data_IF_497287596036
#
_entry.id   IF_497287596036
#
_cell.length_a   1.000
_cell.length_b   1.000
_cell.length_c   1.000
_cell.angle_alpha   90.00
_cell.angle_beta   90.00
_cell.angle_gamma   90.00
#
_symmetry.space_group_name_H-M   'P 1'
#
loop_
_entity.id
_entity.type
_entity.pdbx_description
1 polymer ?
#
# COMPACT_ATOMS: atom_id res chain seq x y z
N UNK A 1 -7.45 -24.42 32.76
CA UNK A 1 -6.68 -22.66 32.87
C UNK A 1 -6.56 -21.96 34.04
N UNK A 2 -5.73 -21.05 34.81
CA UNK A 2 -6.03 -20.57 35.90
C UNK A 2 -7.24 -18.77 35.15
N UNK A 3 -8.20 -19.42 36.24
CA UNK A 3 -9.57 -18.98 35.64
C UNK A 3 -9.57 -17.37 36.25
N UNK A 4 -7.74 -16.90 36.47
CA UNK A 4 -7.50 -15.01 36.86
C UNK A 4 -6.96 -14.71 35.31
N UNK A 5 -6.80 -15.31 34.00
CA UNK A 5 -6.19 -14.53 32.81
C UNK A 5 -7.03 -13.67 32.65
N UNK A 6 -6.58 -12.50 31.97
CA UNK A 6 -7.43 -11.70 31.06
C UNK A 6 -8.25 -12.91 29.97
N UNK A 7 -9.33 -12.48 29.60
CA UNK A 7 -10.06 -13.30 28.16
C UNK A 7 -11.04 -14.93 29.01
N UNK A 8 -10.53 -15.00 30.33
CA UNK A 8 -10.91 -16.60 30.75
C UNK A 8 -12.39 -16.37 30.89
N UNK A 9 -13.34 -15.69 30.63
CA UNK A 9 -14.51 -15.12 30.83
C UNK A 9 -14.77 -13.80 30.51
N UNK A 10 -16.20 -13.51 30.19
CA UNK A 10 -16.98 -12.39 29.89
C UNK A 10 -16.54 -10.95 30.92
N UNK A 11 -16.54 -11.16 31.81
CA UNK A 11 -16.33 -10.19 32.80
C UNK A 11 -15.26 -9.61 33.16
N UNK A 12 -14.28 -10.44 32.67
CA UNK A 12 -12.53 -10.45 32.68
C UNK A 12 -11.98 -10.47 31.49
N UNK A 13 -12.31 -10.05 30.04
CA UNK A 13 -12.10 -10.12 28.81
C UNK A 13 -10.42 -9.63 28.94
N UNK A 14 -10.18 -10.38 27.27
CA UNK A 14 -8.97 -10.03 26.97
C UNK A 14 -8.66 -8.67 26.00
N UNK A 15 -8.42 -7.38 26.69
CA UNK A 15 -8.48 -6.15 26.07
C UNK A 15 -7.35 -6.17 25.16
N UNK A 16 -7.52 -5.71 23.79
CA UNK A 16 -6.64 -5.38 22.50
C UNK A 16 -6.83 -4.53 21.64
N UNK A 17 -5.65 -3.69 21.81
CA UNK A 17 -6.03 -2.46 20.37
C UNK A 17 -5.08 -3.23 19.25
N UNK A 18 -5.58 -2.65 18.23
CA UNK A 18 -5.28 -2.56 16.75
C UNK A 18 -4.77 -1.87 15.88
N UNK A 19 -3.72 -1.47 16.01
CA UNK A 19 -3.34 0.16 15.17
C UNK A 19 -3.22 -0.18 13.74
N UNK A 20 -4.12 0.25 13.09
CA UNK A 20 -4.26 0.22 11.50
C UNK A 20 -5.29 -0.71 11.15
N UNK A 21 -6.19 0.09 10.17
CA UNK A 21 -7.71 -1.42 9.78
C UNK A 21 -7.17 -1.62 8.32
N UNK A 22 -5.99 -1.94 8.31
CA UNK A 22 -5.56 -2.96 6.62
C UNK A 22 -5.77 -4.27 6.53
N UNK A 23 -5.52 -5.22 6.01
CA UNK A 23 -5.18 -6.59 5.32
C UNK A 23 -5.08 -7.07 6.87
N UNK A 24 -3.65 -6.89 7.70
CA UNK A 24 -3.02 -7.52 8.60
C UNK A 24 -3.95 -7.10 9.57
N UNK A 25 -4.53 -5.85 10.23
CA UNK A 25 -4.96 -5.67 11.51
C UNK A 25 -6.37 -6.97 11.58
N UNK A 26 -7.15 -6.39 10.28
CA UNK A 26 -8.01 -7.32 10.39
C UNK A 26 -7.56 -8.70 10.26
N UNK A 27 -7.28 -9.14 9.80
CA UNK A 27 -6.27 -10.90 9.62
C UNK A 27 -5.96 -11.12 11.46
N UNK A 28 -5.28 -9.85 11.64
CA UNK A 28 -5.47 -10.63 13.07
C UNK A 28 -6.55 -10.27 14.13
N UNK A 29 -7.13 -9.43 13.74
CA UNK A 29 -8.68 -9.42 14.47
C UNK A 29 -9.29 -10.56 14.36
N UNK A 30 -9.10 -10.99 12.87
CA UNK A 30 -9.87 -12.39 12.46
C UNK A 30 -9.57 -13.61 13.29
N UNK A 31 -7.77 -13.88 13.43
CA UNK A 31 -7.43 -14.72 14.09
C UNK A 31 -7.70 -14.84 15.69
N UNK A 32 -7.56 -13.50 16.20
CA UNK A 32 -7.75 -13.54 17.84
C UNK A 32 -9.20 -13.46 18.16
N UNK A 33 -10.59 -13.25 17.51
CA UNK A 33 -11.74 -13.10 17.81
C UNK A 33 -12.34 -14.40 17.32
N UNK A 34 -11.62 -15.33 16.62
CA UNK A 34 -12.07 -16.79 16.16
C UNK A 34 -11.66 -18.01 17.50
N UNK A 35 -10.86 -17.27 18.53
CA UNK A 35 -10.58 -17.99 19.44
C UNK A 35 -11.25 -19.12 20.36
N UNK A 36 -11.73 -20.21 20.51
CA UNK A 36 -12.54 -20.63 21.24
C UNK A 36 -12.28 -20.87 22.50
N UNK A 37 -13.49 -20.22 24.08
CA UNK A 37 -13.17 -20.25 25.06
C UNK A 37 -12.12 -19.07 24.99
N UNK A 38 -12.02 -17.89 24.24
CA UNK A 38 -11.04 -16.69 24.94
C UNK A 38 -12.08 -15.44 24.52
N UNK A 39 -12.33 -14.62 25.46
CA UNK A 39 -13.49 -13.49 25.79
C UNK A 39 -12.49 -12.34 25.71
N UNK A 40 -12.45 -11.97 23.88
CA UNK A 40 -11.80 -10.58 23.29
C UNK A 40 -12.04 -9.58 23.10
N UNK A 41 -12.40 -8.24 23.63
CA UNK A 41 -12.59 -7.33 23.32
C UNK A 41 -11.57 -6.72 22.49
N UNK A 42 -11.95 -5.96 21.13
CA UNK A 42 -10.82 -5.53 20.45
C UNK A 42 -11.30 -4.36 20.18
N UNK A 43 -10.34 -3.34 19.88
CA UNK A 43 -10.80 -1.77 19.90
C UNK A 43 -9.72 -1.71 18.43
N UNK A 44 -9.99 -1.23 17.71
CA UNK A 44 -9.38 -1.14 16.25
C UNK A 44 -9.03 0.53 16.07
N UNK A 45 -7.76 0.59 15.66
CA UNK A 45 -7.81 2.55 15.60
C UNK A 45 -7.57 2.52 14.34
N UNK A 46 -7.54 3.69 13.19
CA UNK A 46 -7.43 3.79 11.78
C UNK A 46 -7.20 5.42 12.08
N UNK A 47 -6.53 5.75 11.20
CA UNK A 47 -6.22 7.32 11.65
C UNK A 47 -7.41 8.05 10.21
N UNK A 48 -7.40 7.32 9.53
CA UNK A 48 -8.73 7.64 8.10
C UNK A 48 -10.05 7.53 8.88
N UNK A 49 -11.07 8.06 8.15
CA UNK A 49 -12.01 7.98 8.82
C UNK A 49 -12.89 6.91 8.26
N UNK A 50 -12.58 6.24 7.13
CA UNK A 50 -13.23 5.23 6.21
C UNK A 50 -12.17 4.29 6.21
N UNK A 51 -11.89 1.94 6.97
CA UNK A 51 -11.46 1.34 6.98
C UNK A 51 -10.95 1.21 6.30
N UNK A 52 -10.02 -0.10 5.93
CA UNK A 52 -9.12 -1.04 5.10
C UNK A 52 -8.33 -0.85 4.15
N UNK A 53 -7.58 0.08 4.80
CA UNK A 53 -6.22 0.92 4.13
C UNK A 53 -6.08 0.88 3.04
N UNK A 54 -5.10 -0.05 2.33
CA UNK A 54 -4.85 -0.23 0.92
C UNK A 54 -5.63 -0.98 -0.15
N UNK A 55 -6.60 -1.33 0.82
CA UNK A 55 -7.57 -2.32 0.12
C UNK A 55 -8.81 -1.19 -0.53
N UNK A 56 -8.89 -0.01 -0.18
CA UNK A 56 -9.59 1.18 -0.39
C UNK A 56 -8.71 2.06 -1.00
N UNK A 57 -7.56 2.29 -0.24
CA UNK A 57 -6.76 3.72 -0.75
C UNK A 57 -5.60 2.98 -1.83
N UNK A 58 -5.16 2.16 -2.14
CA UNK A 58 -4.27 1.28 -3.04
C UNK A 58 -4.60 0.93 -4.05
N UNK A 59 -5.24 -0.40 -4.30
CA UNK A 59 -5.56 -1.55 -5.10
C UNK A 59 -6.13 -0.42 -6.04
N UNK A 60 -5.93 -0.39 -7.41
CA UNK A 60 -6.60 0.52 -8.73
C UNK A 60 -7.79 0.37 -8.68
N UNK A 61 -8.71 1.80 -9.09
CA UNK A 61 -10.09 1.38 -8.93
C UNK A 61 -10.55 0.68 -10.06
N UNK A 62 -9.42 0.08 -11.37
CA UNK A 62 -9.78 -0.62 -12.67
C UNK A 62 -9.94 -2.13 -12.15
N UNK A 63 -9.24 -2.71 -10.62
CA UNK A 63 -9.28 -3.73 -10.38
C UNK A 63 -10.31 -4.08 -9.03
N UNK A 64 -11.91 -3.91 -9.07
CA UNK A 64 -12.66 -3.71 -8.44
C UNK A 64 -12.87 -5.34 -7.57
N UNK A 65 -12.58 -6.20 -8.67
CA UNK A 65 -12.49 -7.60 -8.04
C UNK A 65 -11.60 -8.20 -6.52
N UNK A 66 -10.41 -7.52 -6.74
CA UNK A 66 -9.43 -7.70 -5.39
C UNK A 66 -10.00 -6.78 -4.67
N UNK A 67 -10.84 -6.01 -4.76
CA UNK A 67 -11.51 -5.05 -3.26
C UNK A 67 -12.80 -5.90 -2.34
N UNK A 68 -13.17 -7.26 -2.77
CA UNK A 68 -13.73 -7.73 -2.78
C UNK A 68 -13.84 -8.64 -1.33
N UNK A 69 -12.39 -8.75 -0.82
CA UNK A 69 -11.60 -9.22 0.49
C UNK A 69 -12.03 -8.53 1.41
N UNK A 70 -12.79 -6.55 1.12
CA UNK A 70 -13.51 -6.30 2.45
C UNK A 70 -14.51 -6.87 3.32
N UNK A 71 -15.44 -8.12 2.18
CA UNK A 71 -16.66 -8.81 2.69
C UNK A 71 -16.17 -9.50 4.04
N UNK A 72 -15.12 -10.37 4.20
CA UNK A 72 -14.27 -10.90 5.17
C UNK A 72 -14.08 -9.96 6.36
N UNK A 73 -13.57 -8.70 5.77
CA UNK A 73 -13.37 -7.58 7.01
C UNK A 73 -14.60 -7.58 8.02
N UNK A 74 -15.80 -6.82 6.85
CA UNK A 74 -16.95 -6.78 7.22
C UNK A 74 -17.66 -7.48 7.94
N UNK A 75 -17.43 -8.79 7.59
CA UNK A 75 -17.78 -10.20 8.79
C UNK A 75 -17.31 -9.86 10.21
N UNK A 76 -16.08 -9.81 10.28
CA UNK A 76 -15.03 -9.57 11.39
C UNK A 76 -15.62 -8.25 11.97
N UNK A 77 -15.91 -7.14 11.58
CA UNK A 77 -16.07 -6.11 12.32
C UNK A 77 -17.22 -5.72 12.56
N UNK A 78 -18.66 -6.90 11.97
CA UNK A 78 -19.81 -6.48 12.36
C UNK A 78 -20.08 -7.72 14.12
N UNK A 79 -19.15 -8.01 14.63
CA UNK A 79 -18.81 -8.95 16.15
C UNK A 79 -19.22 -7.82 16.84
N UNK A 80 -19.80 -8.56 18.15
CA UNK A 80 -19.98 -7.65 19.28
C UNK A 80 -18.87 -6.94 19.85
N UNK A 81 -18.10 -8.05 19.74
CA UNK A 81 -16.67 -7.67 20.40
C UNK A 81 -15.55 -6.94 19.73
N UNK A 82 -15.81 -6.36 18.62
CA UNK A 82 -15.43 -5.47 17.60
C UNK A 82 -15.74 -4.12 17.94
N UNK A 83 -14.71 -2.98 17.67
CA UNK A 83 -15.16 -1.54 17.78
C UNK A 83 -13.97 -0.91 17.00
N UNK A 84 -14.36 -0.63 15.85
CA UNK A 84 -13.75 0.60 14.80
C UNK A 84 -13.51 2.11 15.40
N UNK A 85 -12.26 2.34 16.19
CA UNK A 85 -12.07 4.16 16.43
C UNK A 85 -11.34 4.59 15.29
N UNK A 86 -12.44 4.88 14.13
CA UNK A 86 -11.43 5.29 12.77
C UNK A 86 -11.44 7.24 13.18
N UNK A 87 -10.69 7.62 11.91
CA UNK A 87 -10.45 9.21 12.51
C UNK A 87 -9.37 9.51 13.43
N UNK A 88 -9.27 8.14 14.37
CA UNK A 88 -8.00 8.29 15.17
C UNK A 88 -6.51 7.86 14.89
N UNK A 89 -6.17 9.25 14.67
CA UNK A 89 -4.48 8.57 14.46
C UNK A 89 -3.52 8.25 16.13
N UNK A 90 -2.88 7.35 15.97
CA UNK A 90 -2.45 6.53 16.97
C UNK A 90 -0.70 7.44 17.32
N UNK A 91 -0.17 8.12 17.97
CA UNK A 91 0.83 9.40 18.07
C UNK A 91 0.38 10.62 17.65
N UNK A 92 -0.79 11.06 17.79
CA UNK A 92 -1.72 12.67 17.50
C UNK A 92 -2.65 12.38 18.47
N UNK A 93 -3.94 11.39 18.51
CA UNK A 93 -5.34 11.43 19.55
C UNK A 93 -4.16 10.85 20.94
N UNK A 94 -3.84 9.67 20.36
CA UNK A 94 -3.57 8.94 21.63
C UNK A 94 -2.06 8.23 21.51
N UNK A 95 -1.59 8.19 22.39
CA UNK A 95 -0.15 8.14 22.45
C UNK A 95 0.16 6.77 22.42
N UNK A 96 1.52 6.07 22.15
CA UNK A 96 1.90 4.45 22.12
C UNK A 96 1.71 4.57 23.93
N UNK A 97 1.95 5.30 24.73
CA UNK A 97 2.25 5.21 26.25
C UNK A 97 0.63 5.17 26.70
N UNK A 98 0.21 5.97 26.46
CA UNK A 98 -1.55 5.56 26.49
C UNK A 98 -2.59 4.83 26.64
N UNK A 99 -2.52 4.06 25.10
CA UNK A 99 -2.48 2.52 25.20
C UNK A 99 -2.30 1.54 26.22
N UNK A 100 -1.33 1.38 26.53
CA UNK A 100 -1.03 0.55 27.78
C UNK A 100 -1.59 1.04 29.06
N UNK A 101 -2.46 1.88 29.16
CA UNK A 101 -3.39 2.01 30.31
C UNK A 101 -4.79 1.25 29.81
N UNK A 102 -4.90 0.85 28.83
CA UNK A 102 -6.43 0.58 28.77
C UNK A 102 -5.99 -1.22 27.92
N UNK A 103 -5.58 -1.28 27.44
CA UNK A 103 -4.98 -2.68 26.59
C UNK A 103 -4.02 -3.29 27.39
N UNK A 104 -4.28 -4.92 27.54
CA UNK A 104 -3.43 -6.35 27.48
C UNK A 104 -2.48 -6.24 26.82
N UNK A 105 -2.81 -6.18 25.54
CA UNK A 105 -2.30 -6.51 23.98
C UNK A 105 -1.97 -5.48 22.85
N UNK A 106 -1.15 -4.85 22.31
CA UNK A 106 -1.49 -3.51 21.10
C UNK A 106 -0.85 -4.32 19.97
N UNK A 107 -0.95 -4.20 19.05
CA UNK A 107 -0.66 -5.34 17.78
C UNK A 107 -0.50 -4.22 16.64
N UNK A 108 0.67 -3.58 16.26
CA UNK A 108 0.55 -2.55 15.10
C UNK A 108 0.74 -3.17 13.87
N UNK A 109 -0.29 -2.59 12.86
CA UNK A 109 -0.30 -3.36 11.82
C UNK A 109 -0.63 -1.66 10.39
N UNK A 110 0.41 -0.67 10.97
CA UNK A 110 -0.25 0.79 10.12
C UNK A 110 0.80 0.39 8.80
N UNK A 111 1.02 -0.79 8.33
CA UNK A 111 1.30 -0.84 7.04
C UNK A 111 2.48 0.11 6.76
N UNK A 112 2.91 0.45 5.14
CA UNK A 112 4.06 1.11 4.96
C UNK A 112 3.67 2.49 4.07
N UNK A 113 4.06 3.78 4.96
CA UNK A 113 3.17 5.07 4.62
C UNK A 113 3.94 6.09 3.79
N UNK A 114 5.01 5.41 3.61
CA UNK A 114 6.32 6.73 2.95
C UNK A 114 7.02 5.93 1.95
N UNK A 115 8.00 6.45 0.98
CA UNK A 115 8.74 5.70 -0.07
C UNK A 115 9.97 6.05 -0.18
N UNK A 116 10.73 4.95 -0.81
CA UNK A 116 11.92 4.90 -0.77
C UNK A 116 12.53 6.09 -2.03
N UNK A 117 13.55 5.92 -1.74
CA UNK A 117 14.26 7.45 -2.36
C UNK A 117 15.26 6.80 -3.85
N UNK A 118 15.05 7.31 -5.17
CA UNK A 118 16.11 7.17 -5.70
C UNK A 118 17.76 7.62 -5.72
N UNK A 119 17.87 8.72 -4.84
CA UNK A 119 19.13 9.01 -4.91
C UNK A 119 19.83 9.32 -5.72
N UNK A 120 19.42 10.15 -6.30
CA UNK A 120 19.61 10.74 -7.76
C UNK A 120 20.35 12.16 -7.45
N UNK A 121 21.02 12.98 -8.60
CA UNK A 121 20.84 14.46 -8.55
C UNK A 121 19.10 14.93 -9.14
N UNK A 122 18.66 15.75 -8.68
CA UNK A 122 17.19 16.66 -9.54
C UNK A 122 16.48 15.79 -8.93
N UNK A 123 16.50 14.41 -8.10
CA UNK A 123 15.07 13.73 -7.39
C UNK A 123 13.69 14.96 -6.77
N UNK A 124 14.38 16.03 -5.74
CA UNK A 124 13.40 17.24 -5.67
C UNK A 124 12.99 18.20 -6.43
N UNK A 125 13.35 17.77 -7.69
CA UNK A 125 12.66 18.87 -8.55
C UNK A 125 11.21 18.54 -8.00
N UNK A 126 10.47 19.90 -9.04
CA UNK A 126 9.04 20.08 -9.23
C UNK A 126 8.48 19.22 -10.30
N UNK A 127 7.95 18.15 -10.00
CA UNK A 127 7.23 16.96 -10.93
C UNK A 127 8.15 15.91 -10.91
N UNK A 128 8.86 15.47 -9.65
CA UNK A 128 9.45 14.03 -9.38
C UNK A 128 8.09 14.03 -8.25
N UNK A 129 7.52 12.88 -8.57
CA UNK A 129 6.66 12.60 -7.23
C UNK A 129 6.84 11.03 -7.08
N UNK A 130 6.60 10.14 -5.79
CA UNK A 130 6.05 9.37 -5.11
C UNK A 130 5.12 8.56 -5.95
N UNK A 131 5.16 7.51 -6.56
CA UNK A 131 4.19 6.77 -7.45
C UNK A 131 2.96 6.73 -6.40
N UNK A 132 2.91 6.23 -4.96
CA UNK A 132 2.60 5.87 -3.98
C UNK A 132 1.38 7.33 -3.92
N UNK A 133 1.59 8.74 -4.22
CA UNK A 133 0.88 9.92 -3.61
C UNK A 133 0.15 9.89 -4.75
N UNK A 134 0.31 9.37 -6.04
CA UNK A 134 -0.35 9.38 -7.03
C UNK A 134 -1.49 8.47 -7.30
N UNK A 135 -1.16 7.37 -6.49
CA UNK A 135 -2.05 6.22 -6.00
C UNK A 135 -2.91 6.77 -5.18
N UNK A 136 -2.68 7.59 -3.66
CA UNK A 136 -3.57 7.47 -3.17
C UNK A 136 -4.56 8.72 -3.66
N UNK A 137 -4.16 10.14 -4.39
CA UNK A 137 -4.69 10.87 -5.04
C UNK A 137 -6.25 10.63 -5.87
N UNK A 138 -5.62 9.31 -6.76
CA UNK A 138 -6.55 8.61 -7.56
C UNK A 138 -7.60 8.06 -7.16
N UNK A 139 -7.46 7.33 -5.82
CA UNK A 139 -8.18 6.57 -4.67
C UNK A 139 -8.71 7.10 -3.53
N UNK A 140 -8.87 8.59 -3.85
CA UNK A 140 -9.75 9.03 -2.94
C UNK A 140 -9.26 9.49 -1.71
N UNK A 141 -7.63 9.23 -0.83
CA UNK A 141 -7.21 9.44 0.45
C UNK A 141 -7.53 10.58 0.33
N UNK A 142 -7.95 11.23 2.23
CA UNK A 142 -8.24 12.11 1.60
C UNK A 142 -6.77 12.87 2.36
N UNK A 143 -6.12 12.31 2.91
CA UNK A 143 -4.54 13.27 3.42
C UNK A 143 -4.18 13.73 1.96
N UNK A 144 -4.19 13.04 0.34
CA UNK A 144 -3.82 13.26 -0.66
C UNK A 144 -4.93 14.08 -1.28
N UNK A 145 -6.05 14.34 -0.91
CA UNK A 145 -7.15 14.78 -2.28
C UNK A 145 -6.46 15.82 -3.13
N UNK A 146 -5.86 16.83 -2.24
CA UNK A 146 -5.19 18.40 -2.73
C UNK A 146 -4.11 18.51 -3.71
N UNK A 147 -3.38 16.88 -3.93
CA UNK A 147 -2.17 17.00 -4.25
C UNK A 147 -2.23 17.17 -5.50
N UNK A 148 -1.92 18.42 -6.25
CA UNK A 148 -1.61 18.45 -8.21
C UNK A 148 -0.16 17.98 -8.69
N UNK A 149 -0.74 17.48 -9.56
CA UNK A 149 -0.01 16.31 -10.56
C UNK A 149 -0.05 17.05 -11.71
N UNK A 150 1.17 17.81 -12.53
CA UNK A 150 1.24 18.60 -13.40
C UNK A 150 0.72 17.82 -14.85
N UNK A 151 -0.52 16.96 -15.25
CA UNK A 151 -0.83 16.08 -15.85
C UNK A 151 -1.11 17.24 -17.74
N UNK A 152 -0.34 18.42 -17.74
CA UNK A 152 -0.12 18.78 -18.99
C UNK A 152 0.99 18.54 -19.60
N UNK A 153 2.26 18.24 -18.86
CA UNK A 153 3.17 17.37 -19.43
C UNK A 153 2.63 15.97 -20.69
N UNK A 154 3.53 16.27 -22.11
CA UNK A 154 3.13 14.99 -22.81
C UNK A 154 4.24 13.78 -22.16
N UNK A 155 4.93 13.92 -21.53
CA UNK A 155 6.30 12.66 -21.31
C UNK A 155 6.34 12.66 -19.73
N UNK A 156 5.60 11.26 -19.44
CA UNK A 156 5.69 10.58 -18.15
C UNK A 156 6.69 9.69 -17.96
N UNK A 157 7.73 9.86 -17.08
CA UNK A 157 8.65 8.62 -16.81
C UNK A 157 8.43 7.99 -15.54
N UNK A 158 8.37 6.67 -15.17
CA UNK A 158 7.48 5.95 -14.49
C UNK A 158 9.01 4.71 -13.85
N UNK A 159 9.78 5.35 -12.92
CA UNK A 159 10.58 4.21 -11.96
C UNK A 159 10.37 3.13 -11.26
N UNK A 160 10.30 2.13 -12.03
CA UNK A 160 10.21 0.85 -11.28
C UNK A 160 9.16 0.03 -12.44
N UNK A 161 9.55 -1.50 -12.02
CA UNK A 161 8.43 -2.15 -12.75
C UNK A 161 7.69 -3.45 -11.93
N UNK A 162 6.96 -3.16 -10.77
CA UNK A 162 6.59 -4.02 -9.89
C UNK A 162 5.03 -3.43 -10.30
N UNK A 163 3.83 -3.83 -9.26
CA UNK A 163 2.32 -3.88 -9.75
C UNK A 163 1.90 -2.14 -9.56
N UNK A 164 2.61 -1.74 -8.34
CA UNK A 164 2.57 0.04 -8.35
C UNK A 164 2.28 0.34 -9.45
N UNK A 165 3.75 0.43 -9.74
CA UNK A 165 3.98 1.30 -11.59
C UNK A 165 3.33 0.91 -12.54
N UNK A 166 2.71 -0.22 -12.41
CA UNK A 166 2.06 -1.01 -13.73
C UNK A 166 0.68 -0.01 -13.31
N UNK A 167 0.25 -0.04 -12.56
CA UNK A 167 -1.25 0.83 -11.75
C UNK A 167 -0.83 2.18 -12.18
N UNK A 168 -0.43 2.52 -12.04
CA UNK A 168 0.42 4.32 -11.86
C UNK A 168 0.31 4.48 -14.08
N UNK A 169 0.83 3.57 -14.51
CA UNK A 169 0.88 3.76 -15.83
C UNK A 169 -0.55 3.29 -16.56
N UNK A 170 -1.36 2.35 -16.11
CA UNK A 170 -2.45 2.04 -16.69
C UNK A 170 -3.60 2.69 -16.60
N UNK A 171 -3.76 3.51 -15.01
CA UNK A 171 -4.60 4.94 -14.73
C UNK A 171 -4.33 6.30 -15.50
N UNK A 172 -2.76 6.38 -16.36
CA UNK A 172 -2.07 7.52 -16.60
C UNK A 172 -2.79 6.92 -18.52
N UNK A 173 -2.54 5.87 -18.88
CA UNK A 173 -2.99 5.31 -19.78
C UNK A 173 -4.20 5.09 -20.18
N UNK A 174 -5.17 4.64 -19.55
CA UNK A 174 -6.79 4.52 -20.19
C UNK A 174 -7.27 5.84 -20.68
N UNK A 175 -8.60 5.41 -21.01
CA UNK A 175 -9.30 6.63 -21.50
C UNK A 175 -10.62 7.18 -20.55
N UNK A 176 -11.22 7.96 -20.25
CA UNK A 176 -12.27 8.25 -19.35
C UNK A 176 -13.61 7.48 -19.69
N UNK A 177 -14.03 6.32 -20.79
CA UNK A 177 -14.89 6.04 -20.79
C UNK A 177 -14.86 4.66 -20.12
N UNK A 178 -13.10 4.15 -19.87
CA UNK A 178 -12.71 2.81 -19.00
C UNK A 178 -12.72 3.40 -17.18
N UNK A 179 -12.27 4.43 -16.98
CA UNK A 179 -12.53 5.03 -15.90
C UNK A 179 -13.35 5.22 -14.98
N UNK A 180 -14.38 6.04 -15.99
CA UNK A 180 -15.69 6.23 -15.57
C UNK A 180 -16.57 5.36 -14.53
N UNK A 181 -16.37 4.03 -15.08
CA UNK A 181 -16.81 2.78 -14.40
C UNK A 181 -16.38 2.07 -13.52
N UNK A 182 -15.78 2.95 -12.76
CA UNK A 182 -14.75 2.63 -11.70
C UNK A 182 -14.89 3.42 -10.19
N UNK A 183 -14.68 3.21 -9.19
CA UNK A 183 -14.92 4.08 -7.66
C UNK A 183 -13.41 5.45 -7.93
N UNK A 184 -12.56 5.07 -8.96
CA UNK A 184 -11.13 6.30 -9.02
C UNK A 184 -12.36 8.05 -8.07
N UNK A 185 -11.25 8.41 -7.86
CA UNK A 185 -12.22 10.34 -7.16
C UNK A 185 -12.36 10.92 -8.62
N UNK A 186 -13.45 11.23 -8.09
CA UNK A 186 -14.03 12.40 -9.43
C UNK A 186 -13.16 13.65 -9.73
N UNK A 187 -12.15 14.12 -9.04
CA UNK A 187 -10.83 14.98 -9.39
C UNK A 187 -10.26 14.83 -9.79
N UNK A 188 -9.79 13.25 -9.76
CA UNK A 188 -8.58 12.74 -10.32
C UNK A 188 -9.05 12.09 -12.21
N UNK A 189 -10.47 12.17 -11.86
CA UNK A 189 -10.73 11.53 -12.80
C UNK A 189 -11.38 12.44 -14.06
N UNK A 190 -11.41 14.02 -13.22
CA UNK A 190 -11.35 15.23 -13.83
C UNK A 190 -10.34 15.32 -14.59
N UNK A 191 -9.02 15.52 -13.99
CA UNK A 191 -7.84 15.91 -13.86
C UNK A 191 -6.96 15.41 -14.84
N UNK A 192 -7.32 13.63 -15.27
CA UNK A 192 -7.07 12.63 -16.06
C UNK A 192 -7.77 12.84 -17.11
N UNK A 193 -8.83 13.15 -17.47
CA UNK A 193 -9.50 13.40 -18.56
C UNK A 193 -9.05 14.74 -19.41
N UNK A 194 -8.40 15.53 -18.51
CA UNK A 194 -7.80 17.13 -19.51
C UNK A 194 -6.18 16.64 -19.16
N UNK A 195 -5.65 15.05 -19.12
CA UNK A 195 -4.89 14.83 -19.79
C UNK A 195 -3.89 15.17 -20.49
N UNK A 196 -2.76 15.55 -21.00
CA UNK A 196 -2.03 16.01 -22.36
C UNK A 196 -0.91 14.55 -22.40
N UNK A 197 -0.96 13.69 -21.63
CA UNK A 197 0.14 12.12 -21.66
C UNK A 197 -0.24 11.99 -22.58
N UNK A 198 0.70 11.62 -23.79
CA UNK A 198 0.68 10.78 -24.94
C UNK A 198 2.13 9.70 -24.66
N UNK A 199 3.91 10.04 -23.82
CA UNK A 199 4.36 8.95 -23.78
C UNK A 199 4.59 8.70 -22.45
N UNK A 200 4.53 7.60 -21.97
CA UNK A 200 4.54 7.11 -20.70
C UNK A 200 5.89 5.90 -20.85
N UNK A 201 7.21 6.32 -19.64
CA UNK A 201 8.52 5.18 -19.90
C UNK A 201 7.98 4.85 -18.46
N UNK A 202 8.39 3.29 -18.57
CA UNK A 202 7.99 2.46 -17.99
C UNK A 202 9.55 1.75 -17.03
N UNK A 203 10.58 2.13 -16.23
CA UNK A 203 11.89 2.10 -16.29
C UNK A 203 12.13 0.65 -15.57
N UNK A 204 12.47 -0.49 -15.99
CA UNK A 204 12.94 -1.49 -15.16
C UNK A 204 14.83 -1.60 -15.30
N UNK A 205 15.30 -1.39 -13.89
CA UNK A 205 16.69 -1.46 -14.35
C UNK A 205 18.27 -3.21 -14.09
N UNK A 206 16.75 -3.92 -14.26
CA UNK A 206 16.68 -5.34 -14.71
C UNK A 206 16.34 -5.80 -15.68
N UNK A 207 16.48 -7.07 -16.38
CA UNK A 207 15.69 -7.28 -17.47
C UNK A 207 14.25 -8.11 -17.11
N UNK A 208 13.68 -8.46 -18.45
CA UNK A 208 12.35 -8.83 -18.14
C UNK A 208 11.93 -9.91 -17.30
N UNK A 209 12.63 -10.85 -17.18
CA UNK A 209 12.93 -11.92 -16.20
C UNK A 209 12.81 -11.87 -14.96
N UNK A 210 13.24 -10.52 -14.34
CA UNK A 210 13.61 -9.94 -13.10
C UNK A 210 12.54 -9.11 -12.91
N UNK A 211 11.81 -8.86 -13.57
CA UNK A 211 10.45 -7.92 -13.92
C UNK A 211 9.28 -8.46 -11.90
N UNK A 212 8.93 -7.33 -11.48
CA UNK A 212 8.28 -7.48 -9.90
C UNK A 212 6.76 -7.44 -10.40
N UNK A 213 6.47 -7.02 -11.48
CA UNK A 213 4.39 -7.35 -11.50
C UNK A 213 4.36 -8.56 -12.05
N UNK A 214 2.85 -9.04 -11.68
CA UNK A 214 2.48 -10.26 -11.73
C UNK A 214 1.81 -10.38 -13.75
N UNK A 215 1.59 -11.57 -13.70
CA UNK A 215 1.33 -12.04 -15.16
C UNK A 215 0.21 -11.14 -15.96
N UNK A 216 -1.16 -10.92 -14.71
CA UNK A 216 -2.71 -10.53 -14.98
C UNK A 216 -1.71 -9.29 -15.55
N UNK A 217 -1.30 -8.16 -14.55
CA UNK A 217 -1.03 -7.55 -14.62
C UNK A 217 -0.38 -6.46 -16.52
N UNK A 218 0.74 -7.45 -16.44
CA UNK A 218 1.05 -7.63 -17.67
C UNK A 218 0.45 -7.59 -18.62
N UNK A 219 -0.59 -8.71 -18.59
CA UNK A 219 -1.74 -9.03 -19.60
C UNK A 219 -2.62 -7.78 -20.04
N UNK A 220 -3.22 -7.49 -18.76
CA UNK A 220 -4.02 -6.39 -19.34
C UNK A 220 -3.76 -4.57 -19.64
N UNK A 221 -2.19 -4.53 -19.62
CA UNK A 221 -1.72 -3.31 -20.72
C UNK A 221 -2.05 -3.82 -22.18
N UNK A 222 -2.48 -4.65 -22.64
CA UNK A 222 -2.40 -5.05 -23.87
C UNK A 222 -3.99 -5.16 -24.09
N UNK A 223 -5.08 -4.74 -23.43
CA UNK A 223 -6.47 -4.43 -23.63
C UNK A 223 -6.90 -3.44 -23.34
N UNK A 224 -5.74 -2.32 -22.85
CA UNK A 224 -6.33 -1.50 -22.89
C UNK A 224 -6.68 -0.04 -24.49
N UNK A 225 -7.83 0.52 -23.75
CA UNK A 225 -8.28 1.36 -25.51
C UNK A 225 -7.66 2.21 -25.50
N UNK A 226 -6.93 2.96 -24.14
CA UNK A 226 -5.91 4.22 -24.82
C UNK A 226 -4.72 4.35 -24.83
N UNK A 227 -4.03 3.05 -25.04
CA UNK A 227 -2.72 2.75 -25.05
C UNK A 227 -2.10 1.79 -25.90
N UNK A 228 -0.87 1.98 -26.06
CA UNK A 228 -0.55 0.72 -27.25
C UNK A 228 1.08 -0.07 -26.02
N UNK A 229 1.03 -1.01 -25.48
CA UNK A 229 2.19 -1.26 -25.15
C UNK A 229 3.65 -1.56 -25.94
N UNK A 230 4.23 -0.70 -25.84
CA UNK A 230 5.68 -1.08 -26.51
C UNK A 230 6.77 -1.41 -25.85
N UNK A 231 7.78 -2.87 -26.35
CA UNK A 231 8.82 -2.94 -26.13
C UNK A 231 9.84 -3.16 -26.81
N UNK A 232 11.07 -2.52 -26.60
CA UNK A 232 12.15 -2.57 -28.06
C UNK A 232 12.69 -4.25 -28.00
N UNK A 233 12.71 -4.60 -29.24
CA UNK A 233 13.11 -5.92 -29.16
C UNK A 233 14.85 -6.31 -28.36
N UNK A 234 15.71 -5.30 -28.40
CA UNK A 234 17.00 -5.67 -28.07
C UNK A 234 16.75 -5.48 -26.30
N UNK A 235 15.58 -5.29 -25.77
CA UNK A 235 15.11 -5.14 -24.33
C UNK A 235 13.87 -6.45 -23.74
N UNK A 236 13.49 -6.85 -24.52
CA UNK A 236 12.86 -7.96 -24.71
C UNK A 236 13.58 -9.58 -24.65
N UNK A 237 14.57 -9.47 -25.16
CA UNK A 237 15.59 -10.27 -25.66
C UNK A 237 16.37 -10.62 -24.02
N UNK A 238 16.54 -11.86 -23.80
CA UNK A 238 16.76 -12.08 -22.31
C UNK A 238 18.70 -12.17 -22.86
N UNK A 239 18.85 -12.48 -21.68
CA UNK A 239 20.76 -11.97 -21.41
C UNK A 239 21.00 -13.72 -21.14
N UNK A 240 22.29 -14.12 -21.51
CA UNK A 240 22.72 -15.09 -20.79
C UNK A 240 22.30 -15.49 -19.76
N UNK A 241 22.67 -14.50 -18.46
CA UNK A 241 22.22 -15.46 -17.18
C UNK A 241 21.08 -15.42 -16.58
N UNK A 242 19.93 -14.34 -17.39
CA UNK A 242 18.38 -14.67 -17.29
C UNK A 242 18.02 -15.69 -17.92
N UNK A 243 18.69 -16.34 -18.60
CA UNK A 243 18.54 -18.05 -19.61
C UNK A 243 18.54 -18.53 -18.95
N UNK A 244 19.97 -18.77 -18.22
CA UNK A 244 20.61 -19.75 -17.53
C UNK A 244 19.22 -20.17 -16.13
N UNK A 245 19.17 -18.59 -15.44
CA UNK A 245 18.39 -18.83 -14.38
C UNK A 245 16.94 -19.57 -14.27
N UNK A 246 16.12 -19.03 -15.79
CA UNK A 246 14.54 -19.64 -16.39
C UNK A 246 15.07 -21.26 -16.75
N UNK A 247 16.19 -21.85 -17.07
CA UNK A 247 16.20 -23.24 -17.09
C UNK A 247 16.45 -24.03 -15.93
N UNK A 248 17.06 -23.09 -14.88
CA UNK A 248 17.59 -24.26 -13.59
C UNK A 248 16.45 -23.84 -12.86
N UNK A 249 15.94 -22.81 -12.86
CA UNK A 249 14.53 -22.63 -11.61
C UNK A 249 13.51 -22.73 -12.60
N UNK A 250 12.60 -24.01 -12.28
CA UNK A 250 11.08 -24.48 -12.66
C UNK A 250 9.87 -23.08 -12.43
N UNK A 251 10.43 -21.33 -12.71
CA UNK A 251 9.32 -20.87 -12.51
C UNK A 251 8.66 -20.32 -13.92
N UNK A 252 7.43 -20.67 -13.83
CA UNK A 252 6.43 -21.16 -15.03
C UNK A 252 5.94 -19.93 -14.99
N UNK A 253 5.69 -18.51 -13.87
CA UNK A 253 5.12 -17.66 -14.24
C UNK A 253 6.69 -16.59 -14.43
N UNK A 254 7.50 -16.60 -14.24
CA UNK A 254 8.79 -15.95 -15.03
C UNK A 254 8.47 -16.03 -16.26
N UNK A 255 8.57 -17.35 -16.77
CA UNK A 255 8.91 -17.62 -18.10
C UNK A 255 7.68 -17.25 -18.77
N UNK A 256 6.22 -17.34 -18.46
CA UNK A 256 5.07 -16.47 -19.34
C UNK A 256 5.00 -15.09 -18.85
N UNK A 257 5.85 -14.35 -18.10
CA UNK A 257 5.92 -13.21 -18.29
C UNK A 257 6.93 -12.59 -18.91
N UNK A 258 8.24 -13.40 -19.55
CA UNK A 258 8.71 -12.81 -20.46
C UNK A 258 8.20 -13.43 -22.12
N UNK A 259 7.63 -14.31 -22.31
CA UNK A 259 6.67 -14.28 -23.09
C UNK A 259 5.86 -13.25 -23.79
N UNK A 260 4.87 -12.70 -22.81
CA UNK A 260 3.77 -11.50 -22.52
C UNK A 260 4.88 -10.43 -23.48
N UNK A 261 6.25 -10.16 -22.64
CA UNK A 261 6.82 -8.52 -22.78
C UNK A 261 7.60 -8.92 -24.34
N UNK A 262 7.98 -10.11 -24.69
CA UNK A 262 8.48 -10.50 -26.24
C UNK A 262 7.05 -10.48 -27.22
N UNK A 263 6.11 -10.93 -26.95
CA UNK A 263 5.03 -10.85 -27.66
C UNK A 263 4.83 -9.36 -27.86
N UNK A 264 4.99 -8.49 -27.30
CA UNK A 264 4.42 -7.11 -27.36
C UNK A 264 6.04 -6.45 -28.41
N UNK A 265 7.00 -6.71 -28.07
CA UNK A 265 8.27 -6.23 -29.18
C UNK A 265 7.81 -6.86 -30.37
N UNK A 266 7.12 -7.45 -30.70
CA UNK A 266 6.71 -7.90 -31.84
C UNK A 266 5.77 -7.49 -32.21
N UNK A 267 4.56 -6.72 -31.92
CA UNK A 267 3.87 -6.42 -31.96
C UNK A 267 3.66 -5.04 -32.64
N UNK A 268 3.23 -4.49 -33.62
CA UNK A 268 3.12 -2.95 -34.35
C UNK A 268 2.40 -2.92 -33.33
N UNK A 269 2.71 -0.99 -33.14
CA UNK A 269 1.49 0.21 -32.74
C UNK A 269 0.31 0.22 -33.83
N UNK A 270 -0.76 0.35 -33.21
CA UNK A 270 -1.95 0.34 -33.63
C UNK A 270 -2.22 1.81 -33.78
N UNK A 271 -1.99 2.59 -33.28
CA UNK A 271 -2.29 3.96 -33.73
C UNK A 271 -2.90 4.91 -32.50
N UNK A 272 -2.95 4.07 -31.34
CA UNK A 272 -3.74 4.65 -29.91
C UNK A 272 -3.28 5.92 -29.34
N UNK A 273 -4.14 6.62 -28.82
CA UNK A 273 -3.59 7.69 -28.45
C UNK A 273 -2.53 8.18 -27.26
N UNK A 274 -1.86 6.84 -26.68
CA UNK A 274 -0.66 6.70 -25.95
C UNK A 274 0.49 5.80 -26.25
N UNK A 275 0.82 6.39 -26.10
CA UNK A 275 2.60 4.81 -26.16
C UNK A 275 2.71 4.54 -24.45
N UNK A 276 2.93 3.20 -24.29
CA UNK A 276 3.56 2.80 -23.33
C UNK A 276 4.58 2.09 -23.23
N UNK A 277 5.77 3.00 -23.03
CA UNK A 277 7.46 2.32 -23.12
C UNK A 277 7.42 1.80 -22.29
N UNK A 278 7.57 0.43 -22.30
CA UNK A 278 8.31 -0.76 -21.26
C UNK A 278 9.76 -0.89 -21.91
N UNK A 279 10.91 0.24 -20.72
CA UNK A 279 12.23 0.05 -21.10
C UNK A 279 12.60 -1.27 -19.55
N UNK A 280 13.53 -2.15 -20.21
CA UNK A 280 14.56 -2.77 -19.13
C UNK A 280 15.87 -2.60 -19.72
N UNK A 281 16.71 -3.03 -18.52
CA UNK A 281 18.01 -3.18 -18.36
C UNK A 281 18.73 -1.27 -18.41
N UNK A 282 17.59 -0.43 -18.00
CA UNK A 282 18.18 1.34 -17.98
C UNK A 282 17.82 1.79 -16.07
N UNK A 283 19.13 2.24 -15.74
CA UNK A 283 18.89 3.03 -14.53
C UNK A 283 18.55 4.65 -14.57
N UNK A 284 17.46 5.26 -13.98
CA UNK A 284 17.65 6.48 -14.05
C UNK A 284 19.31 7.07 -13.00
N UNK A 285 19.83 8.31 -13.41
CA UNK A 285 20.82 8.38 -13.02
C UNK A 285 20.96 9.96 -12.83
N UNK A 286 19.72 11.09 -13.09
CA UNK A 286 19.62 11.99 -12.90
C UNK A 286 18.60 12.89 -13.33
N UNK A 287 17.50 13.39 -12.57
CA UNK A 287 16.85 14.26 -13.41
C UNK A 287 17.14 15.60 -13.68
N UNK A 288 16.94 16.06 -15.03
CA UNK A 288 17.21 17.35 -15.47
C UNK A 288 16.30 18.46 -15.04
N UNK A 289 16.86 19.66 -14.81
CA UNK A 289 16.25 20.44 -14.43
C UNK A 289 15.98 21.84 -15.41
N UNK A 290 14.34 22.47 -15.47
CA UNK A 290 14.88 23.84 -15.93
C UNK A 290 15.37 24.90 -15.74
N UNK A 291 14.85 25.85 -15.69
CA UNK A 291 15.22 27.36 -15.38
C UNK A 291 14.40 27.57 -13.93
N UNK A 292 13.02 27.20 -14.11
CA UNK A 292 11.87 27.36 -13.01
C UNK A 292 11.99 26.05 -12.08
N UNK A 293 13.66 25.24 -12.08
CA UNK A 293 13.25 24.12 -11.06
C UNK A 293 12.14 23.10 -11.12
N UNK A 294 11.48 22.85 -12.91
CA UNK A 294 10.77 21.80 -12.76
C UNK A 294 11.86 20.88 -13.54
N UNK A 295 11.14 19.42 -13.59
CA UNK A 295 11.37 18.23 -14.38
C UNK A 295 11.61 18.30 -15.79
N UNK A 296 12.70 18.67 -16.62
CA UNK A 296 12.69 18.57 -17.95
C UNK A 296 13.04 17.50 -18.61
N UNK A 297 13.60 16.75 -18.15
CA UNK A 297 14.15 15.24 -18.78
C UNK A 297 14.49 14.71 -17.54
N UNK A 298 14.40 13.16 -17.89
CA UNK A 298 15.67 12.04 -17.63
C UNK A 298 16.25 11.19 -17.91
N UNK A 299 17.63 11.60 -17.67
CA UNK A 299 18.53 11.08 -18.34
C UNK A 299 19.42 9.52 -17.54
N UNK A 300 18.92 8.63 -18.39
CA UNK A 300 19.50 6.82 -17.84
C UNK A 300 20.52 6.72 -18.49
N UNK A 301 20.77 5.31 -18.42
CA UNK A 301 22.23 4.67 -18.54
C UNK A 301 21.62 3.12 -18.64
N UNK A 302 22.03 2.44 -19.75
CA UNK A 302 22.08 1.28 -20.15
C UNK A 302 22.60 0.55 -18.87
N UNK A 303 22.25 -1.17 -18.10
CA UNK A 303 22.52 -1.68 -17.70
C UNK A 303 22.81 -3.12 -18.33
N UNK A 304 23.69 -4.24 -17.88
CA UNK A 304 23.99 -5.22 -17.88
C UNK A 304 24.22 -6.08 -16.85
N UNK A 305 23.34 -6.97 -16.75
CA UNK A 305 23.21 -8.07 -15.67
C UNK A 305 24.77 -8.86 -15.02
N UNK A 306 24.94 -8.83 -13.88
CA UNK A 306 26.17 -9.81 -13.31
C UNK A 306 25.58 -10.39 -12.22
N UNK A 307 26.44 -11.46 -11.57
CA UNK A 307 26.06 -11.80 -10.11
C UNK A 307 27.20 -11.36 -9.46
N UNK A 308 26.35 -10.81 -8.34
CA UNK A 308 27.78 -10.35 -7.16
C UNK A 308 28.10 -12.00 -6.41
N UNK A 309 29.12 -10.99 -5.56
CA UNK A 309 29.47 -12.37 -5.06
C UNK A 309 28.44 -13.65 -3.66
N UNK A 310 27.68 -13.48 -3.85
CA UNK A 310 26.46 -13.92 -3.09
C UNK A 310 25.88 -15.10 -4.10
N UNK A 311 26.25 -14.72 -5.40
CA UNK A 311 25.65 -15.23 -6.82
C UNK A 311 24.51 -15.00 -7.41
N UNK A 312 23.62 -13.71 -6.27
CA UNK A 312 22.51 -12.92 -7.00
C UNK A 312 22.47 -12.00 -8.02
N UNK A 313 21.75 -12.05 -9.05
CA UNK A 313 21.96 -10.80 -10.05
C UNK A 313 21.33 -9.56 -9.87
N UNK A 314 22.65 -8.68 -10.07
CA UNK A 314 22.36 -7.07 -10.16
C UNK A 314 22.65 -6.46 -11.16
N UNK A 315 22.23 -5.43 -11.49
CA UNK A 315 22.30 -4.61 -12.98
C UNK A 315 23.92 -3.86 -12.21
N UNK A 316 24.78 -3.34 -13.62
CA UNK A 316 25.70 -2.78 -13.47
C UNK A 316 25.77 -1.87 -14.45
N UNK A 317 25.75 -0.91 -14.68
CA UNK A 317 25.28 0.33 -15.62
C UNK A 317 27.07 0.41 -16.40
N UNK A 318 26.72 0.87 -17.67
CA UNK A 318 27.56 0.69 -18.51
C UNK A 318 27.97 2.70 -18.97
N UNK A 319 28.47 2.34 -20.04
CA UNK A 319 28.70 4.10 -20.45
C UNK A 319 28.16 4.68 -21.36
N UNK A 320 26.77 3.63 -21.80
CA UNK A 320 25.87 4.09 -22.84
C UNK A 320 24.64 4.79 -22.06
N UNK A 321 24.43 6.21 -22.15
CA UNK A 321 23.60 7.05 -21.61
C UNK A 321 22.42 7.34 -22.75
N UNK A 322 21.46 7.68 -22.37
CA UNK A 322 19.81 8.27 -23.04
C UNK A 322 19.74 9.57 -22.15
N UNK A 323 18.81 10.29 -22.98
CA UNK A 323 18.15 11.01 -21.93
C UNK A 323 16.76 10.95 -22.72
N UNK A 324 15.70 10.74 -21.83
CA UNK A 324 14.10 10.58 -22.48
C UNK A 324 13.68 11.95 -22.22
N UNK A 325 12.96 12.76 -22.97
CA UNK A 325 11.76 13.93 -22.45
C UNK A 325 10.92 13.75 -21.76
N UNK A 326 11.15 14.07 -20.38
CA UNK A 326 9.99 13.38 -19.19
C UNK A 326 9.95 15.32 -18.58
N UNK A 327 8.68 15.59 -18.51
CA UNK A 327 8.00 16.99 -17.39
C UNK A 327 7.62 16.35 -16.26
N UNK A 328 7.03 14.97 -15.96
CA UNK A 328 6.60 14.26 -14.65
C UNK A 328 7.05 13.32 -14.69
N UNK A 329 7.70 12.85 -13.00
CA UNK A 329 8.44 11.63 -12.73
C UNK A 329 7.70 10.82 -11.39
N UNK A 330 7.23 9.39 -11.98
CA UNK A 330 6.67 8.87 -10.49
C UNK A 330 7.86 8.05 -10.13
N UNK A 331 8.33 7.88 -9.19
CA UNK A 331 9.40 7.02 -8.28
C UNK A 331 8.55 5.79 -7.26
N UNK A 332 8.96 4.76 -8.54
CA UNK A 332 7.76 3.31 -7.73
C UNK A 332 8.73 2.53 -7.39
N UNK A 333 9.98 2.31 -6.76
CA UNK A 333 10.90 1.83 -6.02
C UNK A 333 10.99 0.92 -4.52
N UNK A 334 9.41 1.31 -4.39
CA UNK A 334 9.08 0.55 -2.59
C UNK A 334 8.58 1.27 -1.80
N UNK A 335 7.81 1.00 -1.04
CA UNK A 335 7.38 1.60 0.39
C UNK A 335 8.63 1.66 1.25
N UNK A 336 8.40 2.76 2.22
CA UNK A 336 9.20 2.23 3.64
C UNK A 336 7.95 2.25 5.01
N UNK A 337 8.09 1.86 5.91
CA UNK A 337 7.54 2.20 6.96
C UNK A 337 8.28 3.48 7.57
N UNK A 338 6.73 3.85 8.38
CA UNK A 338 7.22 5.33 9.27
C UNK A 338 7.42 4.60 10.58
N UNK A 339 8.43 5.48 11.13
CA UNK A 339 8.89 4.98 12.92
C UNK A 339 7.29 5.42 13.62
N UNK A 340 7.03 4.92 14.97
CA UNK A 340 6.35 5.82 15.44
C UNK A 340 7.07 5.95 16.74
N UNK A 341 6.64 7.44 17.42
CA UNK A 341 7.13 7.44 19.21
C UNK A 341 7.24 5.85 19.92
N UNK A 342 7.85 6.17 20.52
CA UNK A 342 7.79 5.24 21.71
C UNK A 342 7.43 3.76 21.22
N UNK A 343 7.73 3.35 19.94
CA UNK A 343 7.81 1.92 19.77
C UNK A 343 9.36 1.69 18.90
N UNK A 344 10.25 0.80 18.82
CA UNK A 344 11.45 0.16 18.27
C UNK A 344 11.43 0.66 16.93
N UNK A 345 12.30 1.05 16.09
CA UNK A 345 12.45 0.54 14.89
C UNK A 345 13.87 0.33 14.08
N UNK A 346 13.83 -0.62 12.90
CA UNK A 346 14.89 -0.61 12.66
C UNK A 346 14.74 -0.16 10.77
N UNK A 347 15.84 1.17 10.77
CA UNK A 347 15.40 2.55 10.17
C UNK A 347 16.08 1.87 8.76
N UNK A 348 17.49 1.27 8.55
CA UNK A 348 17.78 0.45 7.52
C UNK A 348 16.68 -0.33 6.75
N UNK A 349 15.87 -1.07 7.53
CA UNK A 349 14.89 -2.27 6.86
C UNK A 349 13.35 -1.49 6.27
N UNK A 350 12.84 -0.28 7.18
CA UNK A 350 11.92 0.55 7.34
C UNK A 350 10.54 -0.50 8.09
N UNK A 351 11.03 -1.10 9.11
CA UNK A 351 10.24 -2.00 9.58
C UNK A 351 10.37 -1.47 11.43
N UNK A 352 9.31 -2.19 12.08
CA UNK A 352 9.30 -2.14 13.50
C UNK A 352 10.13 -3.47 14.05
N UNK A 353 11.49 -2.74 14.88
CA UNK A 353 12.22 -4.02 15.41
C UNK A 353 11.58 -5.40 16.26
N UNK A 354 11.19 -6.29 15.67
CA UNK A 354 10.48 -7.49 15.92
C UNK A 354 11.13 -9.10 15.88
N UNK A 355 10.75 -9.86 16.44
CA UNK A 355 11.06 -11.35 16.01
C UNK A 355 9.46 -12.02 16.50
N UNK A 356 9.37 -12.44 15.17
CA UNK A 356 7.81 -13.32 14.97
C UNK A 356 6.80 -12.36 15.30
N UNK A 357 6.78 -11.11 14.77
CA UNK A 357 5.97 -10.22 15.29
C UNK A 357 5.90 -9.64 16.84
N UNK A 358 6.72 -10.17 17.61
CA UNK A 358 6.97 -9.29 19.09
C UNK A 358 7.52 -8.71 18.73
N UNK A 359 7.75 -7.21 19.35
CA UNK A 359 8.34 -6.30 19.25
C UNK A 359 9.50 -6.13 20.50
N UNK A 360 10.41 -5.75 19.71
CA UNK A 360 11.94 -6.01 20.21
C UNK A 360 12.48 -4.85 21.04
N UNK A 361 13.21 -4.63 22.50
CA UNK A 361 13.51 -3.86 22.89
C UNK A 361 15.35 -3.32 22.54
N UNK A 362 15.66 -2.61 21.88
CA UNK A 362 16.86 -2.15 21.19
C UNK A 362 17.82 -2.56 21.41
N UNK A 363 17.65 -2.42 22.90
CA UNK A 363 19.61 -2.58 23.74
C UNK A 363 19.29 -4.07 24.33
N UNK A 364 18.61 -4.71 24.63
CA UNK A 364 18.39 -6.10 25.17
C UNK A 364 18.19 -6.94 24.03
N UNK A 365 17.39 -6.65 22.87
CA UNK A 365 16.81 -7.90 22.00
C UNK A 365 15.57 -8.60 22.53
N UNK A 366 15.34 -8.49 23.92
CA UNK A 366 14.21 -9.26 24.24
C UNK A 366 12.90 -8.64 24.10
N UNK A 367 11.95 -9.24 23.72
CA UNK A 367 10.46 -8.93 23.60
C UNK A 367 9.72 -7.97 24.57
N UNK A 368 9.32 -7.14 23.84
CA UNK A 368 8.88 -5.75 25.15
C UNK A 368 6.96 -6.84 25.40
N UNK A 369 6.89 -6.57 26.40
CA UNK A 369 5.71 -7.38 26.82
C UNK A 369 4.68 -6.50 26.24
N UNK A 370 3.66 -7.25 26.20
CA UNK A 370 2.42 -7.09 25.14
C UNK A 370 2.65 -5.98 24.37
N UNK A 371 3.82 -5.93 23.36
CA UNK A 371 3.69 -5.52 22.18
C UNK A 371 3.90 -6.26 20.89
N UNK A 372 3.33 -6.06 20.18
CA UNK A 372 3.16 -7.14 19.13
C UNK A 372 3.41 -5.88 17.82
N UNK A 373 3.15 -6.56 16.44
CA UNK A 373 3.59 -6.01 15.19
C UNK A 373 3.04 -6.50 13.94
N UNK A 374 2.49 -6.50 12.90
CA UNK A 374 1.90 -7.45 11.90
C UNK A 374 1.87 -7.01 10.44
N UNK A 375 2.03 -7.33 9.26
CA UNK A 375 2.22 -6.94 7.93
C UNK A 375 2.86 -5.85 7.62
N UNK A 376 2.38 -5.42 6.61
CA UNK A 376 3.94 -4.51 6.16
C UNK A 376 4.91 -4.18 6.83
N UNK A 377 4.74 -3.14 8.19
CA UNK A 377 5.58 -2.28 9.23
C UNK A 377 6.00 -4.04 9.78
N UNK A 378 5.93 -5.15 9.97
CA UNK A 378 6.59 -6.27 10.78
C UNK A 378 7.29 -6.42 9.27
N UNK A 379 7.16 -6.93 8.08
CA UNK A 379 7.98 -7.89 7.22
C UNK A 379 8.51 -6.96 6.19
N UNK A 380 8.38 -5.53 5.74
CA UNK A 380 8.94 -4.89 4.78
C UNK A 380 7.66 -5.06 3.80
N UNK A 381 7.20 -3.88 2.46
CA UNK A 381 6.74 -3.70 1.25
C UNK A 381 6.41 -4.71 1.06
N UNK A 382 6.32 -6.11 1.09
CA UNK A 382 6.39 -6.40 -0.09
C UNK A 382 5.02 -7.98 0.27
N UNK A 383 4.68 -8.42 -1.19
CA UNK A 383 3.27 -9.47 -1.11
C UNK A 383 2.18 -8.96 -1.28
N UNK A 384 1.45 -9.47 -2.10
CA UNK A 384 -0.02 -9.55 -2.25
C UNK A 384 -0.83 -9.59 -1.12
N UNK A 385 -1.86 -9.17 -1.29
CA UNK A 385 -3.44 -9.01 0.35
C UNK A 385 -3.41 -10.22 1.20
N UNK A 386 -3.49 -11.30 0.52
CA UNK A 386 -3.46 -12.59 0.45
C UNK A 386 -1.80 -13.03 1.66
N UNK A 387 -1.02 -12.31 1.51
CA UNK A 387 0.47 -12.56 1.57
C UNK A 387 0.55 -12.39 3.66
N UNK A 388 -0.96 -11.18 4.09
CA UNK A 388 -0.70 -11.37 5.31
C UNK A 388 -1.49 -11.86 6.15
N UNK A 389 -1.89 -12.93 5.68
CA UNK A 389 -2.70 -13.60 6.61
C UNK A 389 -2.18 -14.38 7.56
N UNK A 390 -0.81 -15.38 6.71
CA UNK A 390 -0.20 -16.10 7.54
C UNK A 390 0.62 -15.23 8.41
N UNK A 391 1.09 -14.49 7.87
CA UNK A 391 2.00 -13.53 9.16
C UNK A 391 1.33 -12.82 10.15
N UNK A 392 -0.08 -12.28 10.00
CA UNK A 392 -0.62 -11.83 10.99
C UNK A 392 -1.05 -13.44 11.82
N UNK A 393 -1.27 -14.54 11.41
CA UNK A 393 -1.10 -15.61 12.32
C UNK A 393 -0.12 -15.64 13.18
N UNK A 394 1.06 -15.50 12.40
CA UNK A 394 1.63 -15.88 13.01
C UNK A 394 2.37 -14.99 14.31
N UNK A 395 2.09 -13.71 14.22
CA UNK A 395 1.32 -12.58 15.32
C UNK A 395 0.90 -13.20 16.18
N UNK A 396 -0.08 -13.64 16.10
CA UNK A 396 -1.18 -14.12 16.96
C UNK A 396 -1.32 -15.08 17.64
N UNK A 397 -0.57 -16.16 17.24
CA UNK A 397 0.35 -17.22 18.05
C UNK A 397 1.54 -16.93 18.97
N UNK A 398 2.15 -15.79 18.57
CA UNK A 398 2.50 -15.15 19.49
C UNK A 398 1.95 -14.61 20.55
N UNK A 399 0.52 -13.95 20.22
CA UNK A 399 0.14 -13.08 21.70
C UNK A 399 -0.43 -14.40 22.11
N UNK A 400 -0.93 -15.27 21.89
CA UNK A 400 -1.59 -16.31 22.90
C UNK A 400 -0.68 -17.03 24.01
N UNK A 401 0.42 -17.61 22.88
CA UNK A 401 1.61 -18.00 23.71
C UNK A 401 1.94 -16.98 25.06
N UNK A 402 1.90 -15.58 24.69
CA UNK A 402 2.55 -14.70 25.78
C UNK A 402 1.26 -14.54 26.91
N UNK A 403 -0.32 -14.79 26.12
CA UNK A 403 -1.22 -14.85 27.71
C UNK A 403 -1.02 -16.10 27.97
N UNK A 404 -1.54 -16.96 27.92
CA UNK A 404 -1.29 -17.96 28.45
C UNK A 404 0.21 -18.02 29.98
N UNK A 405 1.52 -17.71 29.19
CA UNK A 405 2.55 -17.32 30.16
C UNK A 405 2.08 -16.13 31.04
N UNK A 406 1.03 -15.08 30.82
CA UNK A 406 0.85 -14.33 31.85
C UNK A 406 1.98 -13.15 31.26
N UNK A 407 2.32 -13.20 30.39
CA UNK A 407 3.39 -11.66 29.49
C UNK A 407 2.51 -11.00 29.07
N UNK A 408 1.79 -10.16 29.45
CA UNK A 408 1.08 -9.07 29.09
C UNK A 408 1.33 -7.52 29.78
N UNK A 409 1.11 -6.53 29.42
CA UNK A 409 -0.09 -5.43 29.76
C UNK A 409 -0.77 -5.68 31.04
N UNK A 410 -0.08 -4.89 32.27
CA UNK A 410 -1.41 -4.41 33.45
C UNK A 410 -2.04 -3.47 33.01
N UNK A 411 -2.91 -3.31 32.01
CA UNK A 411 -3.36 -1.92 32.05
C UNK A 411 -4.18 -1.21 33.38
N UNK A 412 -4.29 -0.05 33.82
CA UNK A 412 -5.18 0.87 35.16
C UNK A 412 -6.45 0.66 34.71
N UNK A 413 -6.82 0.79 33.98
CA UNK A 413 -8.38 0.88 32.84
C UNK A 413 -8.76 -0.13 31.76
N UNK A 414 -8.79 -1.51 32.39
CA UNK A 414 -9.09 -2.33 31.63
C UNK A 414 -10.45 -2.20 30.82
N UNK A 415 -11.30 -1.62 31.92
CA UNK A 415 -12.98 -1.52 31.06
C UNK A 415 -13.12 -0.92 29.51
N UNK A 416 -14.12 -1.69 28.90
CA UNK A 416 -14.01 -1.40 27.72
C UNK A 416 -14.74 -0.05 26.88
N UNK A 417 -14.99 0.72 27.81
CA UNK A 417 -15.60 2.13 27.48
C UNK A 417 -14.24 3.42 28.62
N UNK A 418 -13.31 2.88 28.71
CA UNK A 418 -12.58 3.35 29.51
C UNK A 418 -11.81 4.40 28.58
N UNK A 419 -11.64 3.86 27.29
CA UNK A 419 -10.79 5.25 26.78
C UNK A 419 -11.47 6.18 25.42
N UNK A 420 -12.80 6.07 26.33
CA UNK A 420 -14.31 6.73 25.45
C UNK A 420 -14.11 8.13 25.49
N UNK A 421 -13.93 8.67 26.79
CA UNK A 421 -13.76 10.15 27.26
C UNK A 421 -12.37 10.95 26.54
N UNK A 422 -11.45 10.23 26.87
CA UNK A 422 -9.94 10.64 26.08
C UNK A 422 -10.38 10.75 24.53
N UNK A 423 -10.76 9.72 23.57
CA UNK A 423 -11.03 10.10 22.40
C UNK A 423 -12.38 11.37 22.22
N UNK A 424 -13.40 10.83 23.09
CA UNK A 424 -14.44 12.26 22.77
C UNK A 424 -13.58 13.64 22.67
N UNK A 425 -12.84 13.90 23.85
CA UNK A 425 -12.24 15.10 24.26
C UNK A 425 -11.09 15.27 22.81
N UNK A 426 -10.07 14.38 22.57
CA UNK A 426 -9.22 14.86 21.87
C UNK A 426 -9.34 14.66 20.03
N UNK A 427 -10.99 13.83 19.79
CA UNK A 427 -11.33 13.78 18.27
C UNK A 427 -12.14 13.50 18.46
N UNK A 428 -13.38 14.61 18.55
CA UNK A 428 -14.79 14.68 18.43
C UNK A 428 -15.86 13.90 17.27
N UNK A 429 -14.76 13.63 15.99
CA UNK A 429 -15.29 13.41 14.86
C UNK A 429 -14.94 11.69 14.54
N UNK A 430 -14.95 11.10 15.50
CA UNK A 430 -14.49 9.71 15.63
C UNK A 430 -15.34 9.36 14.82
N UNK A 431 -15.18 8.16 13.80
CA UNK A 431 -15.64 7.16 12.97
C UNK A 431 -15.74 6.05 13.58
N UNK A 432 -17.11 5.73 14.36
CA UNK A 432 -17.41 4.08 14.33
C UNK A 432 -17.81 3.21 13.48
N UNK A 433 -17.55 2.17 13.73
CA UNK A 433 -18.38 1.21 12.70
C UNK A 433 -19.70 1.51 11.78
N UNK A 434 -20.58 1.52 12.95
CA UNK A 434 -21.98 1.95 12.42
C UNK A 434 -21.58 3.25 11.60
N UNK A 435 -21.05 4.42 11.77
CA UNK A 435 -21.06 5.59 10.84
C UNK A 435 -20.64 5.03 9.40
N UNK A 436 -19.38 4.38 9.65
CA UNK A 436 -18.75 4.07 8.51
C UNK A 436 -19.96 3.14 7.75
N UNK A 437 -20.52 1.88 8.00
CA UNK A 437 -22.07 1.41 7.21
C UNK A 437 -22.75 2.10 6.67
N UNK A 438 -22.98 3.56 7.01
CA UNK A 438 -23.94 4.83 6.80
C UNK A 438 -23.11 5.00 5.44
N UNK A 439 -21.72 5.37 5.55
CA UNK A 439 -21.07 6.13 4.82
C UNK A 439 -21.00 5.06 3.38
N UNK A 440 -20.50 3.91 3.82
CA UNK A 440 -20.32 3.25 2.24
C UNK A 440 -21.77 2.80 1.68
N UNK A 441 -22.97 2.80 2.51
CA UNK A 441 -23.87 2.79 2.12
C UNK A 441 -24.40 3.85 0.89
N UNK A 442 -24.00 5.27 1.29
CA UNK A 442 -24.18 6.35 0.49
C UNK A 442 -23.09 6.17 -0.13
N UNK A 443 -22.44 6.05 -0.29
CA UNK A 443 -20.73 5.97 -1.70
C UNK A 443 -21.44 5.09 -2.44
N UNK A 444 -22.34 3.91 -2.47
CA UNK A 444 -22.62 3.32 -3.34
C UNK A 444 -24.13 3.63 -3.98
N UNK A 445 -24.84 4.06 -2.94
CA UNK A 445 -26.22 4.80 -3.71
C UNK A 445 -25.57 6.34 -4.51
N UNK A 446 -24.30 6.94 -4.37
CA UNK A 446 -23.74 7.93 -5.24
C UNK A 446 -23.53 7.37 -6.40
N UNK A 447 -22.35 5.91 -6.62
CA UNK A 447 -22.43 5.20 -7.26
C UNK A 447 -23.06 4.50 -8.71
N UNK A 448 -24.26 3.90 -7.85
CA UNK A 448 -25.13 3.49 -8.86
C UNK A 448 -25.93 4.43 -9.70
N UNK A 449 -26.19 5.73 -9.06
CA UNK A 449 -26.75 7.05 -9.90
C UNK A 449 -25.59 7.03 -11.23
N UNK A 450 -24.74 6.48 -11.65
CA UNK A 450 -23.75 6.98 -12.56
C UNK A 450 -23.14 5.58 -13.04
N UNK A 451 -23.56 4.79 -12.82
CA UNK A 451 -23.23 3.32 -13.20
C UNK A 451 -21.65 2.63 -12.61
N UNK A 452 -21.23 3.04 -11.31
CA UNK A 452 -20.02 2.97 -10.77
C UNK A 452 -20.45 2.16 -9.47
N UNK A 453 -19.58 1.64 -9.20
CA UNK A 453 -19.32 0.61 -8.09
C UNK A 453 -19.87 1.55 -6.23
N UNK A 454 -18.63 3.00 -6.68
CA UNK A 454 -19.35 3.96 -6.09
C UNK A 454 -18.76 5.31 -6.03
N UNK A 455 -19.18 6.32 -5.62
CA UNK A 455 -18.65 7.41 -5.54
C UNK A 455 -18.14 7.96 -4.03
N UNK A 456 -16.56 8.17 -3.57
CA UNK A 456 -16.13 8.21 -2.43
C UNK A 456 -15.71 9.44 -1.65
N UNK A 457 -16.62 9.48 -0.48
CA UNK A 457 -16.52 10.71 0.40
C UNK A 457 -14.90 10.57 0.47
N UNK A 458 -14.18 12.18 0.09
CA UNK A 458 -12.75 12.34 0.04
C UNK A 458 -12.15 13.21 0.91
N UNK A 459 -13.15 13.68 2.45
CA UNK A 459 -12.43 14.76 2.90
C UNK A 459 -13.44 14.73 4.47
N UNK A 460 -12.72 14.94 5.12
CA UNK A 460 -13.35 15.14 6.95
C UNK A 460 -14.93 16.10 6.91
N UNK A 461 -15.21 17.35 5.80
CA UNK A 461 -16.15 17.83 5.42
C UNK A 461 -17.34 17.05 5.10
N UNK A 462 -17.04 16.49 3.89
CA UNK A 462 -17.90 15.58 3.18
C UNK A 462 -18.49 14.63 4.32
N UNK A 463 -17.32 13.97 4.89
CA UNK A 463 -17.53 12.70 6.18
C UNK A 463 -18.35 13.54 7.28
N UNK A 464 -18.39 13.95 7.52
CA UNK A 464 -19.04 15.05 8.86
C UNK A 464 -20.62 15.65 8.22
N UNK A 465 -21.08 16.28 6.97
CA UNK A 465 -22.05 16.21 6.47
C UNK A 465 -22.31 14.70 5.99
N UNK A 466 -22.29 13.98 5.72
CA UNK A 466 -22.89 12.82 5.31
C UNK A 466 -23.37 12.20 6.18
N UNK A 467 -22.47 12.13 7.24
CA UNK A 467 -22.87 11.65 8.97
C UNK A 467 -24.58 12.85 9.40
N UNK A 468 -24.91 13.71 9.08
CA UNK A 468 -25.51 14.94 9.33
C UNK A 468 -25.18 15.14 11.10
N UNK A 469 -24.06 15.29 10.77
CA UNK A 469 -23.00 15.79 12.09
C UNK A 469 -22.81 17.69 11.70
N UNK A 470 -23.48 18.50 13.30
CA UNK A 470 -22.88 19.58 13.28
C UNK A 470 -21.34 19.67 12.85
N UNK A 471 -20.82 20.62 12.34
CA UNK A 471 -18.82 20.76 12.05
C UNK A 471 -18.27 20.90 13.01
#
# INVERSE_FOLDING_TARGET
>A
MPDHLPGSQAGHPLRVAVVGSGPAGFYAAEHLLKQPGLHVVLDMYEMLPMPFGLVRYGVAPDHQKIKSVTKAFESVASRPNFRLLGNVEVGRHITTQELQNYYHQIVFTVGAQSDRRLGIPGEDLIGSHPATHFVAWYNGHPLFRDYQFDLTQECVAIVGVGNVAIDVARILCRTRAELARTDIADYALAALSASKVREVYLLGRRGPAQAAFSNPEIKELGEMEGADPIVLPAEAALDELSTQELLTTPDKTARRKVELLQAYATRAPTGKARRLNLRFLVSPVELLGNAAGQVAGLRIVRNVLQKNAAGALQPVATDAFETLPAGLVFRSVGYRGTPLAGVPFADRAGVILNSLGRILDPQTQVPVAGHYTAGWIKRGPSGVIGTNKPDAVETVVCMLADREAGVLLQPAHPQIDAVDALLQERQPQLVTYADWQQLDKKEQILGAASGRPRVKFTSMPEVVAALGRSS
#
